data_IF_418995235569
#
_entry.id   IF_418995235569
#
_cell.length_a   1.000
_cell.length_b   1.000
_cell.length_c   1.000
_cell.angle_alpha   90.00
_cell.angle_beta   90.00
_cell.angle_gamma   90.00
#
_symmetry.space_group_name_H-M   'P 1'
#
loop_
_entity.id
_entity.type
_entity.pdbx_description
1 polymer ?
#
# COMPACT_ATOMS: atom_id res chain seq x y z
N UNK A 1 -18.95 -18.69 1.78
CA UNK A 1 -17.49 -18.07 0.88
C UNK A 1 -16.91 -17.18 1.20
N UNK A 2 -15.97 -16.95 1.38
CA UNK A 2 -15.24 -15.62 2.04
C UNK A 2 -15.02 -14.64 0.78
N UNK A 3 -15.19 -13.35 0.78
CA UNK A 3 -14.54 -12.32 -0.32
C UNK A 3 -13.42 -11.45 0.02
N UNK A 4 -12.59 -11.84 -0.69
CA UNK A 4 -11.49 -10.41 -0.22
C UNK A 4 -11.48 -9.31 -1.66
N UNK A 5 -11.28 -7.62 -1.01
CA UNK A 5 -10.82 -7.39 -1.80
C UNK A 5 -9.41 -6.51 -2.28
N UNK A 6 -9.32 -5.54 -3.16
CA UNK A 6 -8.03 -5.43 -3.20
C UNK A 6 -7.07 -4.41 -2.17
N UNK A 7 -8.14 -3.56 -1.76
CA UNK A 7 -7.38 -3.48 -0.41
C UNK A 7 -6.56 -2.09 -0.65
N UNK A 8 -6.26 -1.59 -1.55
CA UNK A 8 -5.54 -0.54 -1.42
C UNK A 8 -6.52 0.70 -1.05
N UNK A 9 -6.89 1.64 -2.54
CA UNK A 9 -7.69 3.04 -2.28
C UNK A 9 -9.00 2.41 -1.79
N UNK A 10 -9.35 1.53 -2.09
CA UNK A 10 -10.86 1.10 -2.00
C UNK A 10 -10.96 0.23 -0.70
N UNK A 11 -10.55 -0.12 -0.10
CA UNK A 11 -9.71 -0.97 1.67
C UNK A 11 -11.35 -0.83 2.24
N UNK A 12 -11.37 0.87 3.10
CA UNK A 12 -12.33 0.73 3.60
C UNK A 12 -13.70 0.97 3.45
N UNK A 13 -14.18 1.46 2.09
CA UNK A 13 -15.26 0.41 1.25
C UNK A 13 -15.62 -0.78 1.16
N UNK A 14 -14.36 -1.73 0.72
CA UNK A 14 -14.36 -3.17 0.68
C UNK A 14 -15.07 -3.86 1.83
N UNK A 15 -14.43 -3.08 3.21
CA UNK A 15 -14.80 -3.63 4.75
C UNK A 15 -15.93 -3.62 5.04
N UNK A 16 -16.34 -2.05 4.28
CA UNK A 16 -17.76 -1.63 4.90
C UNK A 16 -18.71 -2.80 4.27
N UNK A 17 -18.55 -3.25 3.05
CA UNK A 17 -19.54 -3.89 2.04
C UNK A 17 -19.14 -5.46 2.25
N UNK A 18 -18.81 -5.35 3.84
CA UNK A 18 -18.52 -6.67 4.28
C UNK A 18 -17.22 -8.04 3.63
N UNK A 19 -16.50 -7.30 2.97
CA UNK A 19 -15.31 -8.24 2.45
C UNK A 19 -14.71 -8.51 3.99
N UNK A 20 -14.04 -9.79 3.93
CA UNK A 20 -13.30 -10.66 5.01
C UNK A 20 -11.99 -10.14 4.68
N UNK A 21 -11.28 -8.67 4.17
CA UNK A 21 -9.94 -8.57 3.91
C UNK A 21 -9.47 -8.00 2.46
N UNK A 22 -8.24 -8.08 2.31
CA UNK A 22 -7.61 -7.46 1.06
C UNK A 22 -6.62 -8.61 0.71
N UNK A 23 -7.17 -8.53 -0.63
CA UNK A 23 -5.54 -9.26 -1.02
C UNK A 23 -4.93 -8.21 -2.49
N UNK A 24 -3.58 -7.81 -1.37
CA UNK A 24 -3.20 -6.21 -1.95
C UNK A 24 -1.81 -7.14 -2.20
N UNK A 25 -1.31 -6.06 -3.06
CA UNK A 25 0.33 -6.41 -2.90
C UNK A 25 0.71 -4.82 -2.68
N UNK A 26 -0.15 -4.03 -1.44
CA UNK A 26 0.90 -3.12 -1.01
C UNK A 26 2.13 -3.07 0.04
N UNK A 27 3.11 -2.58 -0.61
CA UNK A 27 4.31 -2.95 0.47
C UNK A 27 4.52 -2.70 1.77
N UNK A 28 3.36 -2.15 2.64
CA UNK A 28 3.37 -2.36 4.45
C UNK A 28 1.94 -2.95 4.90
N UNK A 29 2.50 -4.19 4.84
CA UNK A 29 1.21 -4.77 5.28
C UNK A 29 0.74 -4.16 6.33
N UNK A 30 1.66 -3.91 7.67
CA UNK A 30 1.23 -3.30 8.96
C UNK A 30 0.29 -2.58 9.16
N UNK A 31 -0.08 -1.26 7.67
CA UNK A 31 -1.01 -0.65 7.97
C UNK A 31 -1.94 -0.95 7.50
N UNK A 32 -2.67 -1.40 6.73
CA UNK A 32 -3.76 -2.83 6.47
C UNK A 32 -4.16 -3.40 7.31
N UNK A 33 -3.11 -4.22 8.04
CA UNK A 33 -3.78 -5.00 9.46
C UNK A 33 -4.14 -4.12 10.60
N UNK A 34 -3.76 -2.96 10.73
CA UNK A 34 -4.19 -1.80 11.74
C UNK A 34 -5.36 -1.95 11.23
N UNK A 35 -5.71 -1.10 9.55
CA UNK A 35 -7.31 -0.92 9.41
C UNK A 35 -8.09 -1.90 9.77
N UNK A 36 -7.81 -3.14 9.22
CA UNK A 36 -8.88 -4.27 9.21
C UNK A 36 -8.79 -4.67 10.89
N UNK A 37 -8.16 -4.51 11.43
CA UNK A 37 -7.96 -4.57 13.44
C UNK A 37 -9.45 -4.05 13.60
N UNK A 38 -8.93 -2.67 13.57
CA UNK A 38 -10.32 -1.24 14.04
C UNK A 38 -11.27 -1.35 13.23
N UNK A 39 -11.45 -1.97 12.11
CA UNK A 39 -12.43 -2.37 11.42
C UNK A 39 -13.42 -3.11 11.93
N UNK A 40 -12.38 -4.58 12.48
CA UNK A 40 -13.03 -5.59 13.13
C UNK A 40 -13.79 -5.83 14.55
N UNK A 41 -13.12 -4.38 15.14
CA UNK A 41 -13.10 -3.50 16.67
C UNK A 41 -14.65 -2.81 16.57
N UNK A 42 -14.80 -2.80 15.12
CA UNK A 42 -15.93 -1.54 15.43
C UNK A 42 -15.48 -0.03 15.56
N UNK A 43 -14.04 0.37 15.45
CA UNK A 43 -13.53 1.65 15.89
C UNK A 43 -13.49 1.87 14.45
N UNK A 44 -14.42 2.56 13.32
CA UNK A 44 -14.36 3.49 12.36
C UNK A 44 -13.62 4.13 11.91
N UNK A 45 -13.51 5.31 13.09
CA UNK A 45 -12.66 6.54 12.92
C UNK A 45 -11.40 6.34 13.41
N UNK A 46 -11.04 5.26 13.94
CA UNK A 46 -9.24 4.92 13.98
C UNK A 46 -9.07 4.29 12.53
N UNK A 47 -9.61 3.44 11.75
CA UNK A 47 -9.47 2.94 10.86
C UNK A 47 -9.32 3.97 9.49
N UNK A 48 -9.95 5.11 9.59
CA UNK A 48 -10.54 6.21 8.73
C UNK A 48 -9.28 6.90 8.90
N UNK A 49 -8.37 6.99 10.38
CA UNK A 49 -7.75 8.00 10.01
C UNK A 49 -6.28 7.04 9.93
N UNK A 50 -6.36 6.00 9.73
CA UNK A 50 -5.04 5.34 9.44
C UNK A 50 -5.07 5.46 7.85
N UNK A 51 -6.50 5.06 7.22
CA UNK A 51 -6.39 5.25 5.97
C UNK A 51 -6.19 6.09 5.50
N UNK A 52 -7.08 7.38 6.18
CA UNK A 52 -6.58 8.51 5.12
C UNK A 52 -5.20 8.96 5.60
N UNK A 53 -4.30 8.84 6.43
CA UNK A 53 -2.78 8.98 6.66
C UNK A 53 -1.96 8.16 5.40
N UNK A 54 -2.24 7.32 4.89
CA UNK A 54 -1.88 6.09 4.24
C UNK A 54 -2.24 6.31 2.63
N UNK A 55 -3.45 6.77 2.61
CA UNK A 55 -4.23 7.08 1.19
C UNK A 55 -2.99 7.41 -0.31
N UNK A 56 -2.29 8.46 0.18
CA UNK A 56 -0.95 9.07 -0.63
C UNK A 56 -0.10 7.95 -1.29
N UNK A 57 0.07 7.01 0.03
CA UNK A 57 0.64 6.00 -0.29
C UNK A 57 0.28 5.02 -0.90
N UNK A 58 -0.93 4.11 -1.01
CA UNK A 58 -1.40 3.87 -1.43
C UNK A 58 -1.82 4.28 -2.94
N UNK A 59 -1.94 5.34 -3.02
CA UNK A 59 -1.93 6.15 -4.89
C UNK A 59 -0.75 6.20 -5.45
N UNK A 60 0.62 6.21 -4.71
CA UNK A 60 1.93 6.26 -5.41
C UNK A 60 2.20 4.86 -6.06
N UNK A 61 1.97 3.83 -5.10
CA UNK A 61 2.09 2.29 -5.40
C UNK A 61 0.76 1.61 -6.49
N UNK A 62 -0.32 2.16 -6.50
CA UNK A 62 -1.46 2.54 -7.90
C UNK A 62 -1.03 2.66 -9.11
N UNK A 63 -0.05 3.35 -9.21
CA UNK A 63 0.20 3.92 -10.47
C UNK A 63 0.43 2.82 -11.69
N UNK A 64 -0.58 3.15 -12.38
CA UNK A 64 -0.58 1.97 -13.60
C UNK A 64 0.59 1.82 -14.44
N UNK A 65 1.08 0.38 -15.09
CA UNK A 65 2.37 0.63 -16.06
C UNK A 65 3.56 -0.10 -14.49
N UNK A 66 3.92 1.33 -13.54
CA UNK A 66 5.14 1.46 -12.84
C UNK A 66 4.77 0.74 -11.38
N UNK A 67 3.59 0.36 -10.89
CA UNK A 67 3.61 0.19 -9.82
C UNK A 67 3.97 -0.69 -8.94
N UNK A 68 4.13 -1.95 -10.22
CA UNK A 68 5.15 -3.06 -9.16
C UNK A 68 6.94 -2.70 -9.06
N UNK A 69 7.17 -1.84 -10.12
CA UNK A 69 8.49 -1.59 -9.81
C UNK A 69 8.80 -0.07 -8.38
N UNK A 70 7.35 0.15 -8.26
CA UNK A 70 7.21 1.39 -6.71
C UNK A 70 7.35 0.28 -5.74
N UNK A 71 6.71 -0.77 -5.75
CA UNK A 71 6.50 -1.77 -4.84
C UNK A 71 7.60 -2.20 -4.39
N UNK A 72 8.34 -2.91 -5.36
CA UNK A 72 9.44 -3.56 -5.52
C UNK A 72 10.79 -2.17 -4.70
N UNK A 73 10.67 -0.99 -5.22
CA UNK A 73 11.37 -0.32 -4.49
C UNK A 73 10.89 -0.18 -2.65
N UNK A 74 10.22 0.19 -2.66
CA UNK A 74 9.87 -0.01 -1.26
C UNK A 74 9.73 -0.89 0.02
N UNK A 75 9.86 -1.98 -0.94
CA UNK A 75 10.53 -3.12 -0.39
C UNK A 75 12.16 -3.33 0.06
N UNK A 76 12.89 -2.65 -1.09
CA UNK A 76 14.33 -2.74 -1.01
C UNK A 76 14.67 -1.41 0.08
N UNK A 77 14.23 -0.74 -0.14
CA UNK A 77 14.31 0.54 0.73
C UNK A 77 14.14 0.17 2.32
N UNK A 78 13.07 -0.65 2.46
CA UNK A 78 13.00 -1.12 3.98
C UNK A 78 13.52 -2.71 4.27
N UNK A 79 14.78 -3.00 3.04
CA UNK A 79 15.77 -3.69 3.42
C UNK A 79 14.99 -5.20 3.48
N UNK A 80 14.13 -5.72 2.64
CA UNK A 80 13.27 -6.54 2.73
C UNK A 80 13.65 -7.42 1.52
N UNK A 81 14.21 -7.21 0.83
CA UNK A 81 14.10 -7.56 -0.63
C UNK A 81 15.97 -7.61 -0.98
N UNK A 82 16.96 -8.29 -2.08
CA UNK A 82 18.46 -7.66 -2.41
C UNK A 82 18.21 -7.02 -3.65
N UNK A 83 17.08 -6.43 -4.12
CA UNK A 83 17.28 -5.75 -5.45
C UNK A 83 15.62 -5.51 -5.80
N UNK A 84 15.40 -4.28 -6.40
CA UNK A 84 14.39 -3.72 -6.23
C UNK A 84 13.91 -3.95 -8.25
N UNK A 85 14.74 -4.54 -8.86
CA UNK A 85 14.59 -4.47 -10.71
C UNK A 85 13.14 -5.45 -10.88
N UNK A 86 12.58 -5.12 -12.07
CA UNK A 86 11.04 -5.69 -12.29
C UNK A 86 12.02 -6.21 -13.68
N UNK A 87 11.51 -7.32 -14.05
CA UNK A 87 11.92 -8.12 -14.82
C UNK A 87 11.24 -7.61 -16.29
N UNK A 88 11.91 -7.63 -17.03
CA UNK A 88 11.41 -7.45 -19.06
C UNK A 88 10.07 -8.16 -18.84
N UNK A 89 9.10 -7.53 -19.74
CA UNK A 89 9.01 -6.43 -20.23
C UNK A 89 9.01 -5.30 -19.32
N UNK A 90 8.79 -5.42 -17.65
CA UNK A 90 8.79 -4.48 -16.57
C UNK A 90 9.33 -3.58 -16.92
N UNK A 91 8.65 -2.07 -16.57
CA UNK A 91 9.76 -1.02 -16.58
C UNK A 91 10.18 -0.69 -15.11
N UNK A 92 11.23 -0.07 -14.89
CA UNK A 92 11.90 0.37 -13.71
C UNK A 92 11.35 1.97 -13.26
N UNK A 93 11.46 2.18 -12.42
CA UNK A 93 11.25 3.99 -12.29
C UNK A 93 12.01 4.52 -12.56
N UNK A 94 12.04 6.08 -12.33
CA UNK A 94 13.48 6.91 -13.17
C UNK A 94 13.95 7.35 -11.41
N UNK A 95 15.38 7.68 -11.20
CA UNK A 95 16.15 8.40 -10.06
C UNK A 95 15.02 9.18 -9.20
N UNK A 96 14.61 10.42 -10.34
CA UNK A 96 13.24 11.32 -10.09
C UNK A 96 11.82 10.60 -9.16
N UNK A 97 11.66 9.51 -9.47
CA UNK A 97 10.30 9.01 -8.97
C UNK A 97 10.94 8.50 -7.89
N UNK A 98 11.79 7.67 -7.72
CA UNK A 98 12.43 6.97 -6.45
C UNK A 98 12.73 8.34 -5.44
N UNK A 99 12.86 9.58 -5.50
CA UNK A 99 13.03 10.38 -4.71
C UNK A 99 11.90 11.11 -4.16
N UNK A 100 11.02 11.14 -5.03
CA UNK A 100 9.47 11.75 -4.65
C UNK A 100 8.56 10.03 -3.71
N UNK A 101 9.23 8.28 -4.22
CA UNK A 101 8.82 7.88 -3.27
C UNK A 101 9.04 8.02 -1.89
N UNK A 102 10.43 8.29 -1.83
CA UNK A 102 11.17 8.27 -0.38
C UNK A 102 10.43 9.46 0.30
N UNK A 103 10.15 10.66 -0.26
CA UNK A 103 9.84 11.89 0.32
C UNK A 103 8.18 11.58 0.75
N UNK A 104 7.65 10.81 0.10
CA UNK A 104 6.17 10.28 0.25
C UNK A 104 6.17 9.58 1.94
N UNK A 105 6.70 8.51 1.40
CA UNK A 105 7.16 7.48 2.54
C UNK A 105 7.36 8.19 4.20
N UNK A 106 8.15 9.28 3.75
CA UNK A 106 8.67 10.15 5.08
C UNK A 106 7.33 10.85 5.84
N UNK A 107 6.68 11.59 4.63
CA UNK A 107 5.59 12.74 5.32
C UNK A 107 4.41 11.81 5.95
N UNK A 108 4.47 10.00 5.52
CA UNK A 108 3.22 9.34 5.89
C UNK A 108 3.85 8.72 6.93
N UNK A 109 5.14 8.49 7.29
CA UNK A 109 5.57 8.07 8.24
C UNK A 109 6.17 6.62 8.20
N UNK A 110 6.30 6.01 7.42
CA UNK A 110 6.17 4.81 6.70
C UNK A 110 8.02 4.67 6.17
N UNK A 111 8.86 5.88 6.49
CA UNK A 111 10.30 6.11 6.79
C UNK A 111 11.11 6.69 7.39
#
# INVERSE_FOLDING_TARGET
MSIFGDGRVFLLDELRRGSSGAMTGFAYPEVLVSICNYMYAGDISSAESIFRKHLPAFLFEFQEGIGVAIRKQSLFERGLIKSPRVRHPGPQITSATKTELIELLTSVGLR
#
